data_IF_982217247140
#
_entry.id   IF_982217247140
#
_cell.length_a   1.000
_cell.length_b   1.000
_cell.length_c   1.000
_cell.angle_alpha   90.00
_cell.angle_beta   90.00
_cell.angle_gamma   90.00
#
_symmetry.space_group_name_H-M   'P 1'
#
loop_
_entity.id
_entity.type
_entity.pdbx_description
1 polymer ?
#
# COMPACT_ATOMS: atom_id res chain seq x y z
N UNK A 1 31.07 14.45 11.12
CA UNK A 1 30.58 15.17 11.51
C UNK A 1 29.50 15.51 9.91
N UNK A 2 29.07 14.47 9.78
CA UNK A 2 28.13 14.63 8.86
C UNK A 2 26.82 15.50 9.31
N UNK A 3 26.20 15.43 10.42
CA UNK A 3 24.66 15.33 10.67
C UNK A 3 24.95 16.34 11.68
N UNK A 4 24.10 17.63 11.30
CA UNK A 4 23.76 18.64 12.25
C UNK A 4 23.30 18.20 13.86
N UNK A 5 23.22 19.88 14.19
CA UNK A 5 23.34 18.62 15.99
C UNK A 5 21.43 18.68 16.08
N UNK A 6 20.33 19.12 15.61
CA UNK A 6 19.44 19.30 15.34
C UNK A 6 19.12 17.48 14.60
N UNK A 7 19.51 17.17 13.83
CA UNK A 7 19.41 15.87 12.75
C UNK A 7 20.15 14.62 13.88
N UNK A 8 20.93 15.17 14.38
CA UNK A 8 21.95 13.63 15.06
C UNK A 8 20.98 13.74 16.36
N UNK A 9 20.29 14.19 17.08
CA UNK A 9 19.19 14.38 17.97
C UNK A 9 18.37 13.48 17.63
N UNK A 10 17.69 13.99 16.17
CA UNK A 10 16.57 13.11 15.98
C UNK A 10 16.99 11.64 15.33
N UNK A 11 17.99 11.49 15.13
CA UNK A 11 18.38 10.05 14.73
C UNK A 11 18.44 9.24 16.07
N UNK A 12 19.14 10.00 16.94
CA UNK A 12 19.47 9.28 17.96
C UNK A 12 17.98 8.62 18.92
N UNK A 13 17.11 9.48 18.56
CA UNK A 13 15.73 8.72 19.22
C UNK A 13 15.39 7.74 18.31
N UNK A 14 15.68 7.26 17.38
CA UNK A 14 15.32 5.96 16.99
C UNK A 14 16.20 5.16 17.55
N UNK A 15 15.67 3.57 16.99
CA UNK A 15 16.29 2.27 18.01
C UNK A 15 16.32 1.69 16.91
N UNK A 16 17.37 1.39 17.03
CA UNK A 16 18.05 -0.10 16.61
C UNK A 16 17.26 -0.94 15.04
N UNK A 17 16.57 -0.79 15.81
CA UNK A 17 14.89 -2.08 15.11
C UNK A 17 14.18 -0.93 14.18
N UNK A 18 14.34 0.23 14.87
CA UNK A 18 13.22 0.84 13.80
C UNK A 18 14.40 1.67 12.39
N UNK A 19 15.82 1.51 12.74
CA UNK A 19 16.82 2.08 11.08
C UNK A 19 16.60 0.37 10.54
N UNK A 20 16.49 -0.51 11.09
CA UNK A 20 16.59 -1.81 10.46
C UNK A 20 15.79 -1.90 9.79
N UNK A 21 14.40 -1.74 10.19
CA UNK A 21 13.22 -1.01 9.32
C UNK A 21 13.41 -0.18 7.60
N UNK A 22 13.88 0.59 7.99
CA UNK A 22 14.00 1.16 6.68
C UNK A 22 15.72 0.92 5.91
N UNK A 23 16.29 0.42 6.83
CA UNK A 23 17.60 -0.26 5.56
C UNK A 23 17.43 -0.99 4.86
N UNK A 24 15.61 -2.18 5.39
CA UNK A 24 15.29 -3.16 4.17
C UNK A 24 14.22 -2.62 3.27
N UNK A 25 13.87 -1.27 3.80
CA UNK A 25 13.14 -0.58 2.42
C UNK A 25 13.14 -0.17 1.44
N UNK A 26 12.99 -1.20 0.25
CA UNK A 26 13.14 -0.96 -1.21
C UNK A 26 12.71 0.08 -2.12
N UNK A 27 11.21 0.89 -0.90
CA UNK A 27 10.00 1.45 -1.78
C UNK A 27 10.80 2.83 -2.33
N UNK A 28 10.91 3.35 -3.34
CA UNK A 28 11.55 5.18 -4.08
C UNK A 28 10.61 6.34 -2.85
N UNK A 29 11.15 7.63 -3.17
CA UNK A 29 10.89 8.49 -2.34
C UNK A 29 8.96 8.59 -3.35
N UNK A 30 9.19 8.99 -4.31
CA UNK A 30 7.91 8.95 -5.26
C UNK A 30 6.88 8.01 -4.81
N UNK A 31 7.22 6.67 -5.21
CA UNK A 31 6.49 5.61 -4.29
C UNK A 31 5.76 5.90 -2.93
N UNK A 32 6.58 6.56 -1.73
CA UNK A 32 6.21 6.74 -0.77
C UNK A 32 5.46 7.89 -0.65
N UNK A 33 5.39 9.03 -1.48
CA UNK A 33 4.91 9.73 -1.61
C UNK A 33 3.15 9.96 -2.02
N UNK A 34 3.13 8.71 -2.91
CA UNK A 34 1.81 8.05 -3.33
C UNK A 34 0.89 7.88 -2.34
N UNK A 35 1.81 7.24 -1.34
CA UNK A 35 0.84 6.62 0.33
C UNK A 35 0.46 7.95 0.82
N UNK A 36 1.02 9.17 1.13
CA UNK A 36 0.86 9.72 1.63
C UNK A 36 -0.80 10.47 1.36
N UNK A 37 -0.87 10.34 -0.95
CA UNK A 37 -2.03 11.01 -0.95
C UNK A 37 -1.81 12.26 -1.67
N UNK A 38 -0.46 12.77 -0.97
CA UNK A 38 -0.51 14.24 -1.62
C UNK A 38 -0.05 14.71 -3.12
N UNK A 39 -0.22 13.24 -4.16
CA UNK A 39 -0.44 13.61 -5.38
C UNK A 39 -1.69 13.29 -5.86
N UNK A 40 -1.59 14.26 -6.86
CA UNK A 40 -3.20 14.08 -7.82
C UNK A 40 -3.15 12.64 -8.26
N UNK A 41 -4.23 12.11 -8.57
CA UNK A 41 -4.39 11.26 -8.64
C UNK A 41 -4.37 10.61 -10.25
N UNK A 42 -3.89 9.59 -10.58
CA UNK A 42 -3.79 9.92 -12.29
C UNK A 42 -4.55 8.51 -12.92
N UNK A 43 -5.49 9.11 -14.34
CA UNK A 43 -6.85 8.26 -14.31
C UNK A 43 -5.83 6.87 -15.25
N UNK A 44 -6.00 5.78 -14.77
CA UNK A 44 -5.46 4.75 -14.90
C UNK A 44 -6.38 3.72 -15.23
N UNK A 45 -6.11 2.97 -16.24
CA UNK A 45 -6.94 1.87 -16.58
C UNK A 45 -6.29 1.32 -16.13
N UNK A 46 -7.60 -0.22 -14.82
CA UNK A 46 -7.28 -1.12 -14.59
C UNK A 46 -7.50 -1.97 -15.02
N UNK A 47 -6.22 -3.40 -14.72
CA UNK A 47 -5.81 -4.85 -15.56
C UNK A 47 -6.34 -6.04 -14.25
N UNK A 48 -6.48 -7.04 -14.56
CA UNK A 48 -6.35 -7.68 -13.74
C UNK A 48 -5.35 -8.10 -12.77
N UNK A 49 -3.69 -8.31 -13.91
CA UNK A 49 -2.39 -8.22 -13.12
C UNK A 49 -2.05 -7.27 -12.43
N UNK A 50 -2.82 -6.31 -12.23
CA UNK A 50 -2.47 -4.59 -11.25
C UNK A 50 -2.79 -5.42 -10.13
N UNK A 51 -2.00 -4.72 -9.16
CA UNK A 51 -1.55 -5.03 -7.80
C UNK A 51 -2.69 -4.01 -6.91
N UNK A 52 -3.14 -4.43 -5.66
CA UNK A 52 -2.92 -3.28 -4.85
C UNK A 52 -2.51 -3.52 -3.35
N UNK A 53 -2.52 -3.08 -2.39
CA UNK A 53 -1.86 -3.57 -1.19
C UNK A 53 -3.28 -3.56 0.12
N UNK A 54 -2.90 -4.66 0.65
CA UNK A 54 -3.96 -4.61 1.26
C UNK A 54 -3.95 -5.70 2.87
N UNK A 55 -4.48 -5.11 3.80
CA UNK A 55 -4.35 -5.32 5.01
C UNK A 55 -5.00 -6.61 5.89
N UNK A 56 -4.36 -7.53 5.31
CA UNK A 56 -5.21 -8.88 5.45
C UNK A 56 -5.69 -8.95 6.67
N UNK A 57 -6.25 -8.76 7.43
CA UNK A 57 -6.66 -9.32 8.92
C UNK A 57 -5.46 -9.18 9.63
N UNK A 58 -4.48 -7.98 9.64
CA UNK A 58 -3.44 -7.44 10.14
C UNK A 58 -2.11 -7.23 9.23
N UNK A 59 -1.85 -8.00 8.00
CA UNK A 59 -0.86 -8.44 7.41
C UNK A 59 -1.27 -7.10 6.37
N UNK A 60 -0.09 -7.00 6.14
CA UNK A 60 -0.10 -6.33 4.81
C UNK A 60 0.60 -7.09 3.67
N UNK A 61 -0.65 -7.03 1.71
CA UNK A 61 -0.33 -8.17 1.37
C UNK A 61 -0.16 -7.21 0.10
N UNK A 62 -0.22 -7.64 -0.75
CA UNK A 62 -0.23 -7.26 -1.97
C UNK A 62 -0.89 -8.12 -2.82
N UNK A 63 -2.10 -7.91 -3.59
CA UNK A 63 -3.39 -8.61 -3.79
C UNK A 63 -3.59 -8.16 -5.32
N UNK A 64 -3.24 -9.13 -6.69
CA UNK A 64 -3.91 -8.84 -8.04
C UNK A 64 -5.41 -8.20 -7.56
N UNK A 65 -5.86 -7.91 -8.68
CA UNK A 65 -6.84 -7.42 -9.16
C UNK A 65 -7.81 -8.29 -9.29
N UNK A 66 -7.57 -9.46 -10.09
CA UNK A 66 -8.16 -10.76 -10.38
C UNK A 66 -8.70 -11.24 -9.06
N UNK A 67 -7.83 -10.84 -8.09
CA UNK A 67 -8.58 -12.14 -6.69
C UNK A 67 -9.67 -11.00 -6.20
N UNK A 68 -9.33 -9.85 -6.04
CA UNK A 68 -10.43 -9.10 -6.02
C UNK A 68 -11.66 -9.05 -6.88
N UNK A 69 -11.86 -9.33 -8.09
CA UNK A 69 -12.83 -9.66 -8.47
C UNK A 69 -13.35 -10.87 -8.57
N UNK A 70 -12.57 -11.89 -8.37
CA UNK A 70 -13.05 -13.54 -7.93
C UNK A 70 -13.88 -13.30 -6.30
N UNK A 71 -13.49 -12.62 -5.75
CA UNK A 71 -13.71 -11.84 -4.10
C UNK A 71 -15.62 -11.42 -4.74
N UNK A 72 -15.30 -10.33 -5.34
CA UNK A 72 -16.61 -9.81 -5.82
C UNK A 72 -17.72 -10.31 -6.59
N UNK A 73 -17.33 -11.30 -7.21
CA UNK A 73 -18.45 -12.44 -7.88
C UNK A 73 -19.01 -12.94 -7.44
N UNK A 74 -18.00 -13.28 -5.87
CA UNK A 74 -18.95 -14.44 -4.88
C UNK A 74 -19.86 -13.82 -4.10
N UNK A 75 -21.26 -13.33 -4.78
CA UNK A 75 -21.76 -12.58 -3.62
C UNK A 75 -22.10 -12.87 -2.26
N UNK A 76 -22.16 -14.19 -2.57
CA UNK A 76 -22.85 -15.29 -1.21
C UNK A 76 -21.55 -14.83 -0.24
N UNK A 77 -20.50 -14.65 -0.59
CA UNK A 77 -19.23 -14.37 0.48
C UNK A 77 -18.79 -13.04 0.81
N UNK A 78 -19.00 -11.99 -0.21
CA UNK A 78 -18.34 -10.66 -0.14
C UNK A 78 -20.13 -9.92 -0.37
N UNK A 79 -20.91 -9.64 -0.59
CA UNK A 79 -22.13 -9.16 0.02
C UNK A 79 -22.05 -8.16 -1.23
N UNK A 80 -21.19 -8.13 -2.16
CA UNK A 80 -21.46 -7.34 -3.21
C UNK A 80 -22.70 -7.73 -4.23
N UNK A 81 -22.86 -7.03 -4.46
CA UNK A 81 -24.54 -7.13 -5.54
C UNK A 81 -24.63 -6.48 -6.63
N UNK A 82 -23.78 -6.50 -7.60
CA UNK A 82 -23.85 -6.42 -8.78
C UNK A 82 -26.14 -6.35 -9.51
N UNK A 83 -26.14 -4.81 -9.16
CA UNK A 83 -27.36 -4.58 -9.72
C UNK A 83 -27.77 -4.11 -10.65
N UNK A 84 -28.38 -4.82 -11.52
CA UNK A 84 -28.23 -4.28 -13.02
C UNK A 84 -27.64 -5.41 -13.97
N UNK A 85 -27.01 -6.06 -13.86
CA UNK A 85 -26.62 -7.15 -14.51
C UNK A 85 -27.83 -7.89 -14.57
N UNK A 86 -28.41 -7.93 -15.43
CA UNK A 86 -29.11 -8.79 -15.63
C UNK A 86 -29.10 -9.56 -15.92
N UNK A 87 -28.31 -10.00 -16.13
CA UNK A 87 -27.36 -11.34 -16.26
C UNK A 87 -28.01 -12.42 -16.89
#
# INVERSE_FOLDING_TARGET
SGCQSGAAAALAALTSTEVAILDGATVTTAELNILDGNTSATSTTLATADRMVINDNGSLVQVALSDLVTFLEDGATSGFDVNGGTY
#
